data_IF_161108953306
#
_entry.id   IF_161108953306
#
_cell.length_a   1.000
_cell.length_b   1.000
_cell.length_c   1.000
_cell.angle_alpha   90.00
_cell.angle_beta   90.00
_cell.angle_gamma   90.00
#
_symmetry.space_group_name_H-M   'P 1'
#
loop_
_entity.id
_entity.type
_entity.pdbx_description
1 polymer ?
#
# COMPACT_ATOMS: atom_id res chain seq x y z
N UNK A 1 -39.95 -92.79 14.70
CA UNK A 1 -39.11 -92.91 14.26
C UNK A 1 -38.78 -91.60 13.28
N UNK A 2 -39.87 -91.52 12.24
CA UNK A 2 -39.94 -89.94 12.05
C UNK A 2 -39.96 -88.81 12.82
N UNK A 3 -40.28 -88.63 13.69
CA UNK A 3 -40.31 -87.24 14.41
C UNK A 3 -38.91 -87.17 14.79
N UNK A 4 -38.15 -87.81 15.41
CA UNK A 4 -36.77 -87.45 16.31
C UNK A 4 -36.00 -87.15 15.15
N UNK A 5 -35.94 -87.65 13.67
CA UNK A 5 -35.33 -87.56 12.60
C UNK A 5 -36.04 -86.06 12.03
N UNK A 6 -37.25 -85.48 11.98
CA UNK A 6 -37.38 -84.11 11.57
C UNK A 6 -36.68 -83.18 12.50
N UNK A 7 -36.70 -83.41 14.19
CA UNK A 7 -36.23 -82.61 15.07
C UNK A 7 -34.75 -82.24 14.97
N UNK A 8 -34.17 -83.32 14.32
CA UNK A 8 -32.68 -83.42 14.00
C UNK A 8 -32.50 -82.53 12.97
N UNK A 9 -33.42 -82.73 12.18
CA UNK A 9 -33.07 -81.79 10.71
C UNK A 9 -33.59 -80.07 10.84
N UNK A 10 -34.42 -79.81 11.70
CA UNK A 10 -34.53 -78.41 12.58
C UNK A 10 -33.77 -77.96 12.82
N UNK A 11 -33.16 -78.87 14.15
CA UNK A 11 -31.79 -78.00 15.06
C UNK A 11 -30.70 -77.70 14.15
N UNK A 12 -30.03 -78.81 12.89
CA UNK A 12 -29.61 -78.90 12.01
C UNK A 12 -29.21 -77.53 11.24
N UNK A 13 -31.09 -77.28 10.75
CA UNK A 13 -31.22 -75.92 9.85
C UNK A 13 -30.87 -74.42 10.71
N UNK A 14 -31.13 -74.74 11.96
CA UNK A 14 -30.70 -73.98 12.46
C UNK A 14 -29.13 -73.15 13.30
N UNK A 15 -28.79 -74.04 13.37
CA UNK A 15 -26.94 -73.90 13.38
C UNK A 15 -26.55 -73.75 12.68
N UNK A 16 -27.11 -73.95 11.07
CA UNK A 16 -26.50 -73.80 9.80
C UNK A 16 -27.20 -72.23 9.84
N UNK A 17 -28.34 -71.78 10.02
CA UNK A 17 -28.31 -70.52 10.12
C UNK A 17 -27.96 -69.13 10.58
N UNK A 18 -28.26 -69.63 11.88
CA UNK A 18 -26.81 -69.20 13.09
C UNK A 18 -25.75 -69.27 12.67
N UNK A 19 -25.09 -69.92 11.74
CA UNK A 19 -23.37 -70.03 11.34
C UNK A 19 -23.29 -69.12 9.96
N UNK A 20 -24.58 -69.12 9.05
CA UNK A 20 -24.65 -68.42 8.29
C UNK A 20 -24.11 -66.67 8.59
N UNK A 21 -25.54 -66.44 9.89
CA UNK A 21 -25.60 -64.87 10.45
C UNK A 21 -24.22 -64.50 10.68
N UNK A 22 -23.57 -65.28 11.54
CA UNK A 22 -22.25 -65.27 12.49
C UNK A 22 -21.14 -64.74 11.33
N UNK A 23 -21.19 -65.55 10.45
CA UNK A 23 -19.97 -65.33 9.56
C UNK A 23 -20.57 -64.21 8.39
N UNK A 24 -21.86 -63.72 8.25
CA UNK A 24 -22.22 -62.17 7.22
C UNK A 24 -21.79 -61.20 8.48
N UNK A 25 -22.38 -61.40 9.58
CA UNK A 25 -21.86 -60.36 10.82
C UNK A 25 -20.42 -59.97 10.92
N UNK A 26 -19.45 -61.60 10.68
CA UNK A 26 -17.83 -61.20 10.76
C UNK A 26 -17.07 -60.68 9.46
N UNK A 27 -18.15 -60.82 8.28
CA UNK A 27 -17.98 -59.88 6.81
C UNK A 27 -18.15 -58.85 6.87
N UNK A 28 -18.81 -58.09 7.41
CA UNK A 28 -19.05 -56.91 7.25
C UNK A 28 -18.58 -56.10 8.69
N UNK A 29 -18.13 -56.78 9.54
CA UNK A 29 -16.95 -55.96 10.18
C UNK A 29 -15.71 -56.17 9.68
N UNK A 30 -15.45 -56.70 9.15
CA UNK A 30 -13.97 -56.94 8.48
C UNK A 30 -13.81 -56.04 7.29
N UNK A 31 -15.01 -55.47 6.39
CA UNK A 31 -15.38 -54.55 5.64
C UNK A 31 -15.42 -52.70 6.04
N UNK A 32 -15.87 -52.94 7.61
CA UNK A 32 -16.02 -51.73 7.87
C UNK A 32 -14.38 -51.67 8.58
N UNK A 33 -13.75 -52.56 9.02
CA UNK A 33 -12.29 -52.38 9.96
C UNK A 33 -11.44 -51.91 8.83
N UNK A 34 -11.58 -52.57 7.47
CA UNK A 34 -10.98 -51.79 6.24
C UNK A 34 -11.34 -50.39 5.73
N UNK A 35 -12.01 -50.12 5.73
CA UNK A 35 -12.76 -48.79 5.55
C UNK A 35 -11.81 -47.92 6.19
N UNK A 36 -12.33 -48.04 7.68
CA UNK A 36 -11.16 -47.39 9.04
C UNK A 36 -10.16 -47.47 9.08
N UNK A 37 -9.53 -48.25 8.72
CA UNK A 37 -8.47 -48.61 8.43
C UNK A 37 -7.18 -47.25 6.94
N UNK A 38 -8.29 -47.68 5.93
CA UNK A 38 -7.92 -46.70 5.08
C UNK A 38 -8.89 -44.91 5.16
N UNK A 39 -9.45 -44.70 5.83
CA UNK A 39 -9.51 -43.56 6.00
C UNK A 39 -8.52 -42.86 7.35
N UNK A 40 -8.05 -43.73 8.35
CA UNK A 40 -6.68 -43.39 9.29
C UNK A 40 -5.88 -42.91 8.29
N UNK A 41 -5.23 -43.66 7.21
CA UNK A 41 -4.00 -43.32 6.42
C UNK A 41 -4.67 -42.32 5.81
N UNK A 42 -5.55 -41.74 5.34
CA UNK A 42 -6.05 -40.70 4.51
C UNK A 42 -5.76 -39.49 5.52
N UNK A 43 -5.92 -39.66 6.72
CA UNK A 43 -6.22 -38.72 7.67
C UNK A 43 -4.57 -38.02 8.10
N UNK A 44 -3.71 -39.34 8.47
CA UNK A 44 -2.43 -39.20 8.47
C UNK A 44 -2.02 -38.80 7.40
N UNK A 45 -1.98 -38.90 6.01
CA UNK A 45 -1.37 -38.12 5.13
C UNK A 45 -1.43 -36.64 5.26
N UNK A 46 -3.02 -36.55 5.40
CA UNK A 46 -3.87 -35.43 5.23
C UNK A 46 -2.96 -34.26 6.08
N UNK A 47 -2.71 -34.69 7.38
CA UNK A 47 -2.05 -34.19 8.67
C UNK A 47 -0.52 -33.70 8.50
N UNK A 48 0.14 -34.64 8.03
CA UNK A 48 1.50 -34.85 6.93
C UNK A 48 1.39 -33.52 6.29
N UNK A 49 0.89 -33.75 5.53
CA UNK A 49 0.40 -32.55 4.74
C UNK A 49 0.66 -31.07 4.86
N UNK A 50 0.09 -31.33 6.09
CA UNK A 50 -0.38 -29.91 6.59
C UNK A 50 0.90 -29.44 7.58
N UNK A 51 1.57 -30.21 8.28
CA UNK A 51 2.69 -29.96 8.65
C UNK A 51 3.82 -29.68 7.66
N UNK A 52 3.80 -30.36 6.54
CA UNK A 52 4.94 -30.03 5.42
C UNK A 52 4.29 -28.61 4.94
N UNK A 53 3.28 -27.94 4.40
CA UNK A 53 2.53 -26.71 4.26
C UNK A 53 3.40 -25.74 5.41
N UNK A 54 3.11 -26.11 6.86
CA UNK A 54 2.93 -24.99 8.16
C UNK A 54 4.97 -24.56 7.76
N UNK A 55 5.77 -25.65 7.88
CA UNK A 55 6.93 -25.39 7.32
C UNK A 55 7.77 -24.49 6.45
N UNK A 56 6.88 -24.30 4.95
CA UNK A 56 6.85 -23.96 3.91
C UNK A 56 6.46 -22.86 4.24
N UNK A 57 5.71 -21.97 4.65
CA UNK A 57 4.86 -21.12 5.67
C UNK A 57 6.22 -20.57 6.36
N UNK A 58 6.41 -21.08 6.66
CA UNK A 58 7.42 -20.58 7.85
C UNK A 58 8.84 -20.50 7.37
N UNK A 59 9.19 -20.87 6.31
CA UNK A 59 10.40 -20.71 5.33
C UNK A 59 10.49 -19.41 4.25
N UNK A 60 9.04 -19.52 3.90
CA UNK A 60 8.58 -18.24 3.17
C UNK A 60 8.27 -16.23 4.31
N UNK A 61 8.12 -16.77 5.30
CA UNK A 61 8.17 -15.84 6.51
C UNK A 61 9.82 -15.08 6.74
N UNK A 62 10.75 -16.22 6.91
CA UNK A 62 11.70 -15.66 7.27
C UNK A 62 12.92 -15.57 6.09
N UNK A 63 12.13 -16.23 4.84
CA UNK A 63 13.20 -15.28 3.62
C UNK A 63 12.17 -13.58 3.32
N UNK A 64 10.85 -13.75 3.78
CA UNK A 64 10.28 -12.01 3.41
C UNK A 64 11.10 -10.83 4.70
N UNK A 65 11.24 -11.75 6.15
CA UNK A 65 11.83 -10.68 6.88
C UNK A 65 13.41 -10.42 6.50
N UNK A 66 14.12 -11.16 6.32
CA UNK A 66 15.29 -11.07 5.53
C UNK A 66 15.71 -9.93 4.30
N UNK A 67 14.12 -10.10 3.68
CA UNK A 67 14.50 -9.44 2.52
C UNK A 67 14.17 -7.88 3.01
N UNK A 68 13.06 -7.89 3.49
CA UNK A 68 12.66 -6.51 4.55
C UNK A 68 13.84 -5.32 5.34
N UNK A 69 14.34 -6.47 5.78
CA UNK A 69 16.22 -6.17 6.54
C UNK A 69 17.20 -5.27 5.43
N UNK A 70 16.88 -6.46 4.28
CA UNK A 70 18.07 -5.93 3.08
C UNK A 70 17.15 -4.27 2.60
N UNK A 71 15.99 -4.14 2.41
CA UNK A 71 15.86 -3.07 2.27
C UNK A 71 15.35 -1.97 3.07
N UNK A 72 15.64 -2.22 4.04
CA UNK A 72 15.73 -1.51 5.23
C UNK A 72 17.01 -0.62 5.04
N UNK A 73 18.10 -1.42 5.10
CA UNK A 73 19.21 -0.93 4.56
C UNK A 73 19.91 -0.02 3.56
N UNK A 74 19.13 -0.73 2.40
CA UNK A 74 19.40 0.15 0.80
C UNK A 74 18.67 1.37 1.38
N UNK A 75 17.32 1.50 1.73
CA UNK A 75 16.79 2.99 1.98
C UNK A 75 17.32 3.33 3.16
N UNK A 76 17.94 2.90 4.19
CA UNK A 76 19.04 4.12 5.24
C UNK A 76 19.98 4.36 4.83
N UNK A 77 20.64 3.59 3.79
CA UNK A 77 21.59 4.16 2.83
C UNK A 77 21.51 5.45 2.09
N UNK A 78 20.40 5.08 1.20
CA UNK A 78 19.93 5.68 0.36
C UNK A 78 19.77 7.54 1.35
N UNK A 79 19.07 7.57 2.43
CA UNK A 79 18.68 8.59 3.25
C UNK A 79 19.93 9.45 3.63
N UNK A 80 20.86 8.49 4.40
CA UNK A 80 22.00 9.15 4.82
C UNK A 80 22.57 9.55 3.78
N UNK A 81 23.24 8.85 2.72
CA UNK A 81 23.73 9.40 2.01
C UNK A 81 23.08 11.13 1.15
N UNK A 82 21.96 10.68 0.82
CA UNK A 82 21.30 11.78 0.25
C UNK A 82 20.64 13.08 1.23
N UNK A 83 21.00 12.75 2.56
CA UNK A 83 20.47 13.64 3.68
C UNK A 83 21.53 14.87 3.70
N UNK A 84 20.88 16.65 3.38
CA UNK A 84 21.80 17.31 3.71
C UNK A 84 21.14 18.21 4.78
N UNK A 85 21.98 18.10 5.51
CA UNK A 85 21.68 18.93 7.43
C UNK A 85 21.42 20.31 7.09
N UNK A 86 20.40 21.32 7.00
CA UNK A 86 20.42 22.30 7.09
C UNK A 86 21.22 22.80 8.34
N UNK A 87 22.64 23.65 8.41
CA UNK A 87 23.20 24.64 8.98
C UNK A 87 22.31 25.11 9.89
N UNK A 88 22.36 24.73 11.52
CA UNK A 88 21.62 25.45 12.23
C UNK A 88 22.11 26.94 12.26
N UNK A 89 21.71 27.80 11.53
CA UNK A 89 21.81 29.52 11.63
C UNK A 89 22.26 30.06 12.76
N UNK A 90 22.65 29.95 13.70
CA UNK A 90 22.92 30.63 14.65
C UNK A 90 22.81 31.64 15.21
N UNK A 91 21.24 31.71 15.00
CA UNK A 91 20.81 33.74 15.11
C UNK A 91 21.74 34.42 16.11
N UNK A 92 22.70 34.77 15.83
CA UNK A 92 23.29 35.68 15.92
C UNK A 92 22.17 36.57 15.03
N UNK A 93 21.35 36.94 15.61
CA UNK A 93 20.66 38.65 15.33
C UNK A 93 21.99 39.62 15.44
N UNK A 94 22.69 39.38 14.05
CA UNK A 94 23.60 40.73 14.23
C UNK A 94 22.11 41.78 13.53
N UNK A 95 21.73 42.60 14.33
CA UNK A 95 20.65 43.58 14.35
C UNK A 95 21.02 43.85 12.67
N UNK A 96 19.76 44.24 11.84
CA UNK A 96 19.73 44.95 10.52
C UNK A 96 19.49 46.15 10.44
N UNK A 97 19.77 46.41 12.13
CA UNK A 97 20.33 47.92 11.91
C UNK A 97 21.71 48.30 11.54
N UNK A 98 22.85 47.38 11.66
CA UNK A 98 23.91 47.75 10.86
C UNK A 98 24.04 47.80 9.33
N UNK A 99 23.45 47.64 8.73
CA UNK A 99 22.82 47.67 7.52
C UNK A 99 21.93 48.87 6.29
N UNK A 100 21.56 49.38 7.61
CA UNK A 100 20.26 50.35 6.70
C UNK A 100 20.83 51.66 7.21
N UNK A 101 22.46 51.97 6.56
CA UNK A 101 23.31 53.18 6.37
C UNK A 101 22.54 53.72 5.01
N UNK A 102 22.11 54.60 4.83
CA UNK A 102 21.62 55.74 4.11
C UNK A 102 21.15 55.48 2.73
N UNK A 103 19.88 54.92 3.06
CA UNK A 103 19.12 54.85 1.36
C UNK A 103 17.59 55.27 2.17
N UNK A 104 17.39 56.19 2.21
CA UNK A 104 16.09 56.68 2.18
C UNK A 104 15.38 56.41 0.65
N UNK A 105 15.06 55.26 0.57
CA UNK A 105 14.20 55.14 -0.31
C UNK A 105 12.31 54.64 0.42
N UNK A 106 11.93 56.11 0.15
CA UNK A 106 10.81 56.38 0.86
C UNK A 106 9.97 55.65 -0.57
N UNK A 107 9.25 54.47 -0.38
CA UNK A 107 8.07 54.20 -0.66
C UNK A 107 6.91 55.38 -0.82
N UNK A 108 6.90 56.27 -1.19
CA UNK A 108 6.01 57.48 -1.46
C UNK A 108 4.78 56.59 -1.61
N UNK A 109 3.87 56.16 -1.29
CA UNK A 109 2.50 55.46 -1.62
C UNK A 109 1.77 57.23 -1.84
N UNK A 110 1.71 57.31 -2.87
CA UNK A 110 0.62 58.86 -3.36
C UNK A 110 -0.36 58.34 -3.82
N UNK A 111 -1.59 58.47 -2.16
CA UNK A 111 -2.50 58.24 -2.44
C UNK A 111 -3.66 59.00 -2.73
N UNK A 112 -3.28 59.06 -4.19
CA UNK A 112 -4.26 60.02 -5.24
C UNK A 112 -4.63 58.98 -6.81
N UNK A 113 -5.66 58.63 -6.84
CA UNK A 113 -6.13 58.49 -8.10
C UNK A 113 -6.43 57.08 -8.12
N UNK A 114 -7.77 56.95 -8.32
CA UNK A 114 -8.67 55.56 -8.58
C UNK A 114 -7.94 54.92 -10.32
N UNK A 115 -6.82 55.09 -10.32
CA UNK A 115 -6.39 54.13 -11.17
C UNK A 115 -7.07 52.65 -11.57
N UNK A 116 -7.69 52.29 -12.72
CA UNK A 116 -8.25 50.92 -12.78
C UNK A 116 -6.91 49.94 -13.14
N UNK A 117 -6.37 49.19 -11.86
CA UNK A 117 -5.24 48.49 -12.65
C UNK A 117 -5.39 47.62 -14.14
N UNK A 118 -5.21 48.43 -14.85
CA UNK A 118 -5.05 47.19 -16.20
C UNK A 118 -3.88 46.78 -15.99
N UNK A 119 -3.79 45.55 -15.88
CA UNK A 119 -2.63 44.39 -15.84
C UNK A 119 -1.62 44.81 -16.72
N UNK A 120 -0.20 45.48 -16.67
CA UNK A 120 0.27 45.46 -18.12
C UNK A 120 0.52 44.39 -19.05
N UNK A 121 0.36 44.81 -20.68
CA UNK A 121 0.27 43.73 -21.58
C UNK A 121 1.04 42.56 -21.00
N UNK A 122 2.47 43.17 -20.49
CA UNK A 122 3.56 42.16 -20.90
C UNK A 122 2.95 40.94 -19.80
N UNK A 123 2.31 40.81 -18.46
CA UNK A 123 1.55 40.51 -17.43
C UNK A 123 0.64 39.15 -18.24
N UNK A 124 -0.24 39.85 -19.01
CA UNK A 124 -1.70 38.88 -19.00
C UNK A 124 -0.88 38.27 -20.26
N UNK A 125 0.17 38.64 -21.00
CA UNK A 125 0.88 37.30 -22.04
C UNK A 125 1.41 36.07 -21.49
N UNK A 126 2.17 36.67 -19.99
CA UNK A 126 2.31 35.28 -18.88
C UNK A 126 1.20 34.72 -18.58
N UNK A 127 0.06 35.32 -18.36
CA UNK A 127 -0.81 34.62 -17.59
C UNK A 127 -1.74 33.99 -18.32
N UNK A 128 -1.93 34.13 -19.73
CA UNK A 128 -2.18 33.61 -21.27
C UNK A 128 -1.57 32.18 -21.20
N UNK A 129 -0.29 32.13 -20.86
CA UNK A 129 0.43 31.07 -21.22
C UNK A 129 1.13 30.48 -20.07
N UNK A 130 0.10 30.58 -19.45
CA UNK A 130 0.25 29.76 -18.04
C UNK A 130 0.05 27.67 -18.19
N UNK A 131 0.80 27.12 -17.38
CA UNK A 131 0.86 25.74 -17.62
C UNK A 131 -0.38 25.17 -16.75
N UNK A 132 -1.03 23.92 -17.11
CA UNK A 132 -2.35 23.62 -16.32
C UNK A 132 -2.02 23.15 -15.04
N UNK A 133 -2.78 23.26 -14.15
CA UNK A 133 -2.96 23.65 -12.41
C UNK A 133 -2.56 22.28 -12.18
N UNK A 134 -2.18 22.16 -11.06
CA UNK A 134 -2.47 20.92 -10.54
C UNK A 134 -3.26 19.99 -10.26
N UNK A 135 -4.64 20.67 -10.16
CA UNK A 135 -5.39 19.83 -10.69
C UNK A 135 -6.07 19.10 -12.06
N UNK A 136 -5.90 19.94 -13.29
CA UNK A 136 -6.16 19.73 -14.03
C UNK A 136 -5.20 18.61 -14.74
N UNK A 137 -3.39 18.80 -14.91
CA UNK A 137 -2.87 17.93 -15.12
C UNK A 137 -2.81 16.67 -14.40
N UNK A 138 -3.08 16.47 -13.12
CA UNK A 138 -3.91 15.12 -12.47
C UNK A 138 -4.79 14.70 -13.02
N UNK A 139 -6.12 15.66 -13.62
CA UNK A 139 -6.91 14.52 -14.45
C UNK A 139 -6.50 14.03 -15.95
N UNK A 140 -5.83 15.21 -16.28
CA UNK A 140 -4.80 14.75 -17.88
C UNK A 140 -4.18 13.23 -17.72
N UNK A 141 -3.48 13.29 -16.95
CA UNK A 141 -2.75 11.48 -16.79
C UNK A 141 -4.01 10.56 -16.03
N UNK A 142 -4.74 11.27 -15.22
CA UNK A 142 -5.41 9.98 -14.97
C UNK A 142 -6.45 9.37 -16.54
N UNK A 143 -7.26 10.63 -17.86
CA UNK A 143 -7.35 10.16 -18.81
C UNK A 143 -6.67 9.71 -19.92
N UNK A 144 -5.19 9.93 -19.55
CA UNK A 144 -3.67 9.42 -20.64
C UNK A 144 -3.79 7.96 -20.78
N UNK A 145 -3.99 7.70 -18.52
CA UNK A 145 -3.45 6.43 -18.37
C UNK A 145 -4.48 5.81 -18.28
N UNK A 146 -5.34 6.01 -18.75
CA UNK A 146 -7.47 5.36 -18.68
C UNK A 146 -7.27 4.35 -17.40
N UNK A 147 -7.25 5.36 -16.38
CA UNK A 147 -7.34 5.13 -14.90
C UNK A 147 -8.31 5.48 -14.44
N UNK A 148 -9.03 4.29 -13.50
CA UNK A 148 -10.33 4.93 -12.90
C UNK A 148 -10.40 5.75 -11.67
N UNK A 149 -10.82 6.75 -11.55
CA UNK A 149 -11.28 7.82 -10.69
C UNK A 149 -11.28 6.98 -9.33
N UNK A 150 -12.33 6.09 -9.12
CA UNK A 150 -12.43 5.79 -8.05
C UNK A 150 -11.56 4.87 -7.05
N UNK A 151 -10.86 4.11 -8.14
CA UNK A 151 -9.75 3.08 -7.69
C UNK A 151 -8.09 3.60 -7.19
N UNK A 152 -7.83 5.12 -8.52
CA UNK A 152 -6.94 6.29 -7.82
C UNK A 152 -7.03 6.39 -6.17
N UNK A 153 -8.56 7.46 -6.17
CA UNK A 153 -8.24 7.89 -4.74
C UNK A 153 -8.70 6.63 -3.54
N UNK A 154 -9.10 5.40 -3.58
CA UNK A 154 -8.84 4.36 -3.03
C UNK A 154 -7.99 3.71 -2.80
N UNK A 155 -7.46 3.41 -3.73
CA UNK A 155 -5.83 2.99 -3.22
C UNK A 155 -4.83 4.41 -2.75
N UNK A 156 -4.65 5.29 -2.88
CA UNK A 156 -4.46 6.52 -2.36
C UNK A 156 -5.41 6.22 -0.80
N UNK A 157 -5.51 5.69 -0.89
CA UNK A 157 -6.68 6.02 0.73
C UNK A 157 -6.82 7.63 1.06
N UNK A 158 -7.35 8.08 0.42
CA UNK A 158 -8.00 9.40 -0.17
C UNK A 158 -9.49 9.65 0.32
N UNK A 159 -10.13 10.35 1.16
CA UNK A 159 -11.53 10.69 1.29
C UNK A 159 -12.41 11.16 -0.26
N UNK A 160 -13.21 10.30 -0.37
CA UNK A 160 -14.18 10.50 -2.09
C UNK A 160 -14.29 12.29 -1.85
N UNK A 161 -14.90 12.92 -0.73
CA UNK A 161 -14.83 14.35 -0.94
C UNK A 161 -13.64 15.23 -1.14
N UNK A 162 -12.22 14.57 -0.63
CA UNK A 162 -11.37 15.44 -0.61
C UNK A 162 -10.95 14.87 -2.17
N UNK A 163 -10.66 13.92 -2.65
CA UNK A 163 -10.32 13.86 -4.12
C UNK A 163 -11.74 14.71 -5.40
N UNK A 164 -13.01 14.42 -4.87
CA UNK A 164 -13.77 15.73 -5.83
C UNK A 164 -13.55 17.20 -5.76
N UNK A 165 -13.08 17.39 -4.02
CA UNK A 165 -12.60 19.03 -4.17
C UNK A 165 -10.97 19.60 -5.06
N UNK A 166 -10.13 18.25 -5.08
CA UNK A 166 -9.08 18.24 -6.39
C UNK A 166 -9.97 18.80 -7.66
N UNK A 167 -10.36 17.82 -7.85
CA UNK A 167 -10.81 17.70 -9.16
C UNK A 167 -11.18 18.60 -9.87
N UNK A 168 -12.65 19.37 -8.85
CA UNK A 168 -13.39 20.75 -9.12
C UNK A 168 -12.96 21.90 -9.08
N UNK A 169 -11.61 22.32 -8.15
CA UNK A 169 -11.35 23.15 -8.07
C UNK A 169 -9.70 23.32 -8.68
N UNK A 170 -9.42 23.81 -9.58
CA UNK A 170 -7.90 24.16 -10.11
C UNK A 170 -7.20 24.88 -9.58
N UNK A 171 -7.79 25.54 -8.20
CA UNK A 171 -7.03 26.46 -6.73
C UNK A 171 -6.50 25.76 -5.83
N UNK A 172 -6.99 24.37 -5.84
CA UNK A 172 -7.23 23.59 -4.63
C UNK A 172 -5.48 22.99 -4.92
N UNK A 173 -4.91 23.34 -3.67
CA UNK A 173 -3.90 22.84 -3.46
C UNK A 173 -3.70 21.69 -2.63
N UNK A 174 -3.77 20.10 -2.29
CA UNK A 174 -3.30 19.76 -1.43
C UNK A 174 -2.24 19.43 -1.17
N UNK A 175 -2.61 18.52 0.35
CA UNK A 175 -1.07 18.12 1.35
C UNK A 175 -0.08 17.79 0.31
N UNK A 176 1.17 18.15 0.35
CA UNK A 176 2.43 16.78 0.02
C UNK A 176 2.13 15.59 -0.10
N UNK A 177 1.75 14.86 0.98
CA UNK A 177 1.45 13.89 0.84
C UNK A 177 -0.04 13.51 0.63
N UNK A 178 -0.93 14.00 0.32
CA UNK A 178 -1.99 13.60 -0.56
C UNK A 178 -1.41 13.07 -1.95
N UNK A 179 -0.47 14.28 -2.52
CA UNK A 179 0.24 13.83 -3.97
C UNK A 179 0.57 13.00 -3.81
N UNK A 180 1.69 12.84 -2.81
CA UNK A 180 2.40 11.36 -2.71
C UNK A 180 1.55 10.26 -3.31
N UNK A 181 0.41 10.21 -1.94
CA UNK A 181 -0.38 8.79 -1.86
C UNK A 181 -0.98 8.87 -3.31
N UNK A 182 -1.52 10.22 -4.26
CA UNK A 182 -1.92 9.90 -5.44
C UNK A 182 -1.00 9.69 -6.57
N UNK A 183 0.18 9.75 -5.99
CA UNK A 183 1.51 9.22 -7.60
C UNK A 183 1.48 8.30 -7.42
N UNK A 184 1.73 7.59 -6.07
CA UNK A 184 1.94 6.08 -5.82
C UNK A 184 1.35 5.20 -6.04
N UNK A 185 -0.34 5.45 -6.20
CA UNK A 185 -1.32 4.80 -6.34
C UNK A 185 -1.69 4.81 -7.90
N UNK A 186 -1.38 5.90 -8.86
CA UNK A 186 -1.46 5.91 -10.03
C UNK A 186 -0.44 5.29 -10.57
N UNK A 187 0.85 5.06 -10.15
CA UNK A 187 2.11 4.38 -10.68
C UNK A 187 2.80 5.21 -10.96
N UNK A 188 3.31 6.42 -11.09
CA UNK A 188 4.00 7.27 -11.99
C UNK A 188 5.73 7.28 -11.35
N UNK A 189 5.97 7.56 -12.79
CA UNK A 189 7.37 7.75 -12.53
C UNK A 189 8.03 9.32 -12.22
N UNK A 190 9.31 8.83 -11.75
CA UNK A 190 9.81 10.06 -11.14
C UNK A 190 9.45 11.49 -11.89
N UNK A 191 9.69 11.54 -13.13
CA UNK A 191 9.28 12.83 -13.93
C UNK A 191 7.88 13.30 -13.64
N UNK A 192 7.12 12.72 -13.64
CA UNK A 192 5.64 12.67 -13.99
C UNK A 192 5.22 13.25 -12.65
N UNK A 193 5.74 12.84 -11.48
CA UNK A 193 5.72 12.90 -10.10
C UNK A 193 6.15 14.17 -9.79
N UNK A 194 7.41 14.96 -10.19
CA UNK A 194 8.26 15.90 -10.26
C UNK A 194 7.31 16.97 -10.92
N UNK A 195 6.62 16.83 -11.88
CA UNK A 195 5.85 17.84 -12.57
C UNK A 195 4.78 18.09 -11.91
N UNK A 196 3.92 17.71 -11.08
CA UNK A 196 3.09 17.56 -10.69
C UNK A 196 2.99 18.38 -9.03
N UNK A 197 4.18 17.84 -8.56
CA UNK A 197 4.56 18.21 -7.30
C UNK A 197 5.68 20.06 -7.83
N UNK A 198 5.88 20.46 -9.19
CA UNK A 198 6.27 21.61 -9.40
C UNK A 198 4.88 22.23 -9.38
N UNK A 199 3.49 21.85 -10.08
CA UNK A 199 2.43 22.55 -10.37
C UNK A 199 1.77 22.97 -9.18
N UNK A 200 2.33 22.23 -7.67
CA UNK A 200 1.19 22.33 -6.52
C UNK A 200 2.18 23.16 -5.78
N UNK A 201 3.04 23.87 -6.48
CA UNK A 201 4.03 24.17 -5.28
C UNK A 201 4.56 23.88 -4.42
N UNK A 202 5.64 22.74 -4.46
CA UNK A 202 6.13 21.75 -3.82
C UNK A 202 7.55 21.11 -4.81
N UNK A 203 8.44 20.67 -4.21
CA UNK A 203 9.67 19.71 -4.37
C UNK A 203 10.33 19.18 -3.51
N UNK A 204 10.83 17.69 -3.88
CA UNK A 204 11.35 17.03 -2.83
C UNK A 204 12.43 17.78 -2.29
N UNK A 205 12.55 17.92 -0.97
CA UNK A 205 13.81 18.32 -0.10
C UNK A 205 14.95 17.48 0.32
N UNK A 206 16.65 18.20 -0.06
CA UNK A 206 17.31 16.90 1.07
C UNK A 206 17.38 16.73 2.32
N UNK A 207 16.90 17.87 2.61
CA UNK A 207 16.75 18.81 3.89
C UNK A 207 15.78 17.77 4.84
N UNK A 208 14.85 17.02 4.42
CA UNK A 208 13.39 16.58 4.79
C UNK A 208 13.57 14.89 4.39
N UNK A 209 13.75 14.29 5.45
CA UNK A 209 13.78 12.59 5.25
C UNK A 209 12.58 11.92 4.93
N UNK A 210 11.38 12.59 4.84
CA UNK A 210 10.28 12.30 4.12
C UNK A 210 10.16 12.17 2.25
N UNK A 211 10.58 13.72 2.35
CA UNK A 211 11.16 13.71 0.95
C UNK A 211 11.87 13.01 0.12
N UNK A 212 12.71 12.21 1.14
CA UNK A 212 14.10 10.92 0.58
C UNK A 212 13.40 10.22 0.48
N UNK A 213 12.53 9.69 1.42
CA UNK A 213 12.19 8.37 1.31
C UNK A 213 11.56 8.14 0.07
N UNK A 214 10.03 9.12 0.42
CA UNK A 214 8.73 9.16 -1.14
C UNK A 214 9.94 9.37 -2.36
N UNK A 215 10.92 10.29 -2.46
CA UNK A 215 12.02 10.05 -3.91
C UNK A 215 12.62 8.95 -4.26
N UNK A 216 13.01 8.06 -3.07
CA UNK A 216 13.84 6.51 -3.09
C UNK A 216 12.37 5.85 -3.60
N UNK A 217 11.35 5.80 -3.22
CA UNK A 217 10.24 4.84 -3.78
C UNK A 217 9.63 4.91 -5.24
N UNK A 218 9.83 6.64 -5.59
CA UNK A 218 9.80 6.47 -6.79
C UNK A 218 10.47 6.63 -7.93
N UNK A 219 12.00 6.42 -7.57
CA UNK A 219 13.43 6.57 -8.58
C UNK A 219 13.42 4.57 -8.50
N UNK A 220 12.91 4.03 -7.22
CA UNK A 220 12.70 2.36 -7.24
C UNK A 220 11.88 2.01 -8.04
N UNK A 221 10.43 2.48 -8.19
CA UNK A 221 9.60 2.00 -9.03
C UNK A 221 8.62 1.11 -7.83
N UNK A 222 8.79 1.64 -6.29
CA UNK A 222 8.48 0.88 -5.29
C UNK A 222 6.70 1.85 -5.46
N UNK A 223 5.72 0.96 -5.31
CA UNK A 223 4.41 1.29 -5.63
C UNK A 223 3.03 1.20 -4.85
N UNK A 224 3.86 0.23 -3.53
CA UNK A 224 3.40 -0.06 -2.72
C UNK A 224 2.84 1.44 -1.18
N UNK A 225 1.87 1.18 -1.10
CA UNK A 225 1.25 2.74 -0.03
C UNK A 225 1.42 1.74 1.27
N UNK A 226 0.95 0.56 1.44
CA UNK A 226 1.14 0.16 2.65
C UNK A 226 2.91 -0.22 3.46
N UNK A 227 3.35 -0.34 2.25
CA UNK A 227 5.02 -0.58 2.68
C UNK A 227 6.06 0.86 2.58
N UNK A 228 4.75 2.27 2.20
CA UNK A 228 5.28 3.44 2.03
C UNK A 228 4.72 3.75 3.53
N UNK A 229 4.16 3.20 3.80
CA UNK A 229 2.94 4.10 5.37
C UNK A 229 3.94 3.55 6.89
N UNK A 230 4.18 1.89 6.43
CA UNK A 230 5.12 1.83 7.45
C UNK A 230 6.33 1.87 7.25
N UNK A 231 7.07 2.15 6.43
CA UNK A 231 8.41 3.09 6.85
C UNK A 231 8.10 4.56 7.56
N UNK A 232 7.01 5.21 6.97
CA UNK A 232 7.24 6.66 7.20
C UNK A 232 6.79 6.58 8.92
N UNK A 233 5.99 5.37 9.28
CA UNK A 233 5.53 5.46 10.89
C UNK A 233 7.12 4.56 12.10
N UNK A 234 7.69 4.01 10.96
CA UNK A 234 9.25 3.36 11.74
C UNK A 234 9.89 4.85 11.67
N UNK A 235 10.43 5.39 11.04
CA UNK A 235 10.80 6.62 10.97
C UNK A 235 10.30 7.87 12.06
N UNK A 236 9.31 7.67 12.62
CA UNK A 236 8.24 8.05 13.19
C UNK A 236 7.67 9.62 12.75
N UNK A 237 7.36 9.30 11.33
CA UNK A 237 6.84 10.46 11.03
C UNK A 237 4.80 10.30 11.08
N UNK A 238 4.42 9.35 11.20
CA UNK A 238 3.48 9.07 11.41
C UNK A 238 3.07 8.10 12.71
N UNK A 239 2.29 8.26 13.38
CA UNK A 239 1.19 7.77 14.53
C UNK A 239 0.75 6.49 14.22
N UNK A 240 0.63 5.51 14.67
CA UNK A 240 -0.91 4.83 15.03
C UNK A 240 -2.24 5.15 14.50
#
# INVERSE_FOLDING_TARGET
MTERILNLFSKVAELNFQKYNWNMFNRKKQKEEIEISKLISHLKNAEQKYEDLLKYVESVEKRFDSLKEIFFLDLNNYVNNNFEEVPKVNNKITTLENLVGDSNILFQIDSSESQKNQVPAEIEVVLKNMELSFSDKLMEIIRTKNLNEVEVYKKADIDRRLFSKIRSNSNYRPTKDTIILLCLSMKLNFEEVSDLFLRAGFSFSKSDKRDLIAEYFFKKELYDIFLYKDILFKYGFIKE
#
